data_IF_151974758512
#
_entry.id   IF_151974758512
#
_cell.length_a   1.000
_cell.length_b   1.000
_cell.length_c   1.000
_cell.angle_alpha   90.00
_cell.angle_beta   90.00
_cell.angle_gamma   90.00
#
_symmetry.space_group_name_H-M   'P 1'
#
loop_
_entity.id
_entity.type
_entity.pdbx_description
1 polymer ?
#
# COMPACT_ATOMS: atom_id res chain seq x y z
N UNK A 1 -46.77 14.00 9.58
CA UNK A 1 -45.20 13.25 9.24
C UNK A 1 -45.52 11.42 9.38
N UNK A 2 -46.00 11.30 7.87
CA UNK A 2 -46.17 9.74 7.68
C UNK A 2 -44.64 9.31 7.96
N UNK A 3 -45.08 8.07 9.27
CA UNK A 3 -43.87 7.32 9.45
C UNK A 3 -43.66 6.55 8.15
N UNK A 4 -42.44 6.48 7.39
CA UNK A 4 -41.92 5.36 6.31
C UNK A 4 -41.82 4.20 7.70
N UNK A 5 -42.36 2.91 7.11
CA UNK A 5 -42.68 2.00 7.18
C UNK A 5 -41.66 0.96 7.11
N UNK A 6 -40.34 1.54 5.97
CA UNK A 6 -39.47 1.15 5.93
C UNK A 6 -38.18 2.22 6.28
N UNK A 7 -37.03 1.62 6.87
CA UNK A 7 -36.28 2.28 7.63
C UNK A 7 -34.97 1.04 7.70
N UNK A 8 -34.51 0.90 6.65
CA UNK A 8 -33.22 -0.16 6.30
C UNK A 8 -32.19 -0.44 7.49
N UNK A 9 -32.09 0.99 8.06
CA UNK A 9 -30.65 1.11 8.96
C UNK A 9 -31.39 1.08 10.19
N UNK A 10 -33.19 1.21 10.57
CA UNK A 10 -33.26 0.97 11.94
C UNK A 10 -33.81 -0.71 11.98
N UNK A 11 -34.40 -1.11 10.94
CA UNK A 11 -35.01 -2.54 10.77
C UNK A 11 -33.91 -3.68 10.91
N UNK A 12 -32.37 -3.33 10.24
CA UNK A 12 -31.32 -4.28 10.31
C UNK A 12 -30.65 -3.91 11.34
N UNK A 13 -30.98 -3.14 12.37
CA UNK A 13 -30.32 -2.81 13.42
C UNK A 13 -28.68 -2.56 13.14
N UNK A 14 -28.87 -1.21 11.76
CA UNK A 14 -26.90 -1.10 11.45
C UNK A 14 -26.61 -0.12 12.61
N UNK A 15 -27.11 1.18 12.77
CA UNK A 15 -26.99 2.31 14.07
C UNK A 15 -27.59 2.11 15.26
N UNK A 16 -27.21 2.72 16.01
CA UNK A 16 -27.78 2.94 17.37
C UNK A 16 -28.59 4.04 17.77
N UNK A 17 -28.39 4.83 16.90
CA UNK A 17 -28.66 6.25 17.48
C UNK A 17 -29.36 6.69 15.85
N UNK A 18 -30.55 6.33 15.51
CA UNK A 18 -31.14 6.56 14.58
C UNK A 18 -31.60 8.16 14.06
N UNK A 19 -31.10 9.02 14.65
CA UNK A 19 -31.82 10.53 15.13
C UNK A 19 -30.47 11.52 14.57
N UNK A 20 -28.89 10.87 14.53
CA UNK A 20 -27.51 11.61 14.53
C UNK A 20 -27.62 11.52 13.02
N UNK A 21 -27.45 12.18 12.36
CA UNK A 21 -27.23 12.12 10.49
C UNK A 21 -25.80 11.84 10.32
N UNK A 22 -24.56 11.40 11.25
CA UNK A 22 -23.02 10.80 11.63
C UNK A 22 -23.19 9.91 13.15
N UNK A 23 -24.13 8.78 13.30
CA UNK A 23 -24.11 8.20 14.03
C UNK A 23 -22.96 6.95 13.63
N UNK A 24 -21.67 6.64 14.57
CA UNK A 24 -21.03 5.92 14.33
C UNK A 24 -22.01 4.70 13.83
N UNK A 25 -21.37 4.13 12.89
CA UNK A 25 -21.74 2.49 12.37
C UNK A 25 -21.12 1.35 13.13
N UNK A 26 -21.14 0.38 14.04
CA UNK A 26 -20.30 -0.48 14.62
C UNK A 26 -20.84 -2.14 13.66
N UNK A 27 -19.53 -2.70 14.01
CA UNK A 27 -20.04 -3.97 13.41
C UNK A 27 -21.08 -4.59 13.82
N UNK A 28 -21.53 -5.42 13.00
CA UNK A 28 -23.00 -6.38 13.34
C UNK A 28 -22.97 -7.40 13.58
N UNK A 29 -21.31 -8.44 13.56
CA UNK A 29 -21.13 -9.51 13.60
C UNK A 29 -21.63 -9.79 15.46
N UNK A 30 -21.88 -11.00 15.84
CA UNK A 30 -22.19 -11.21 17.57
C UNK A 30 -20.37 -12.22 17.71
N UNK A 31 -20.07 -12.06 19.02
CA UNK A 31 -19.46 -12.16 19.54
C UNK A 31 -19.72 -14.10 19.86
N UNK A 32 -18.73 -14.73 19.62
CA UNK A 32 -19.56 -16.25 20.13
C UNK A 32 -19.76 -16.75 21.32
N UNK A 33 -19.24 -15.83 22.12
CA UNK A 33 -19.05 -15.80 23.78
C UNK A 33 -20.59 -16.67 24.31
N UNK A 34 -21.08 -17.53 25.17
CA UNK A 34 -22.03 -18.38 25.71
C UNK A 34 -23.30 -17.76 26.76
N UNK A 35 -22.57 -16.50 27.26
CA UNK A 35 -23.47 -16.04 28.33
C UNK A 35 -24.39 -14.51 28.40
N UNK A 36 -23.97 -13.83 26.69
CA UNK A 36 -24.65 -12.97 26.13
C UNK A 36 -24.22 -12.35 24.67
N UNK A 37 -24.51 -12.56 23.94
CA UNK A 37 -23.86 -12.65 22.44
C UNK A 37 -23.85 -11.14 22.70
N UNK A 38 -22.85 -9.97 22.54
CA UNK A 38 -22.68 -8.67 22.84
C UNK A 38 -22.35 -8.21 21.03
N UNK A 39 -22.71 -7.44 20.42
CA UNK A 39 -22.69 -7.17 19.20
C UNK A 39 -21.26 -6.65 19.47
N UNK A 40 -20.50 -6.73 18.41
CA UNK A 40 -19.11 -6.06 18.54
C UNK A 40 -19.13 -4.45 18.48
N UNK A 41 -18.07 -4.24 19.16
CA UNK A 41 -17.82 -3.08 19.13
C UNK A 41 -17.35 -1.83 18.80
N UNK A 42 -16.51 -2.62 17.77
CA UNK A 42 -15.72 -2.03 16.64
C UNK A 42 -16.18 -1.11 15.53
N UNK A 43 -15.58 0.03 15.41
CA UNK A 43 -16.55 0.97 14.64
C UNK A 43 -15.84 0.64 13.46
N UNK A 44 -17.12 0.97 12.54
CA UNK A 44 -16.61 0.73 10.98
C UNK A 44 -15.40 2.08 10.53
N UNK A 45 -14.11 1.67 10.13
CA UNK A 45 -13.85 3.05 9.13
C UNK A 45 -14.39 3.87 8.33
N UNK A 46 -14.34 4.85 7.47
CA UNK A 46 -13.69 4.96 5.79
C UNK A 46 -12.51 3.92 5.31
N UNK A 47 -13.36 3.77 4.09
CA UNK A 47 -14.35 4.24 3.33
C UNK A 47 -14.96 3.50 3.26
N UNK A 48 -15.47 1.91 4.20
CA UNK A 48 -16.41 1.10 4.41
C UNK A 48 -18.12 1.99 4.67
N UNK A 49 -17.65 3.04 5.63
CA UNK A 49 -18.84 3.89 6.16
C UNK A 49 -19.57 4.38 5.25
N UNK A 50 -18.98 5.20 4.22
CA UNK A 50 -19.46 5.94 3.27
C UNK A 50 -20.17 4.96 2.25
N UNK A 51 -19.24 4.00 2.20
CA UNK A 51 -20.67 2.47 0.96
C UNK A 51 -21.70 1.72 1.39
N UNK A 52 -21.90 1.88 3.18
CA UNK A 52 -22.80 1.04 3.87
C UNK A 52 -24.07 2.42 3.49
N UNK A 53 -23.21 4.05 4.22
CA UNK A 53 -24.69 4.63 3.91
C UNK A 53 -25.22 4.80 2.76
N UNK A 54 -24.29 4.74 1.30
CA UNK A 54 -24.45 4.69 0.17
C UNK A 54 -25.78 3.49 -0.21
N UNK A 55 -25.51 2.45 0.36
CA UNK A 55 -26.33 1.26 0.02
C UNK A 55 -27.53 1.38 1.15
N UNK A 56 -27.67 1.98 2.01
CA UNK A 56 -28.68 1.64 3.07
C UNK A 56 -29.99 2.93 2.21
N UNK A 57 -29.22 3.94 1.71
CA UNK A 57 -29.92 5.22 1.10
C UNK A 57 -31.25 4.42 -0.09
N UNK A 58 -29.83 3.55 -0.87
CA UNK A 58 -30.37 3.11 -2.08
C UNK A 58 -31.27 2.14 -1.68
N UNK A 59 -31.62 1.34 -0.66
CA UNK A 59 -32.12 0.23 0.32
C UNK A 59 -33.74 0.80 0.50
N UNK A 60 -33.14 2.08 1.16
CA UNK A 60 -34.62 2.89 1.59
C UNK A 60 -35.32 3.65 0.12
N UNK A 61 -35.20 3.77 -1.05
CA UNK A 61 -35.53 4.26 -2.25
C UNK A 61 -36.32 2.72 -2.50
N UNK A 62 -36.08 1.92 -2.41
CA UNK A 62 -36.58 0.63 -3.05
C UNK A 62 -38.05 0.29 -1.78
N UNK A 63 -38.71 -0.19 -2.77
CA UNK A 63 -39.56 -1.49 -1.65
C UNK A 63 -39.25 -2.44 -0.84
N UNK A 64 -38.89 -2.81 0.30
CA UNK A 64 -38.46 -4.12 0.73
C UNK A 64 -38.92 -5.34 -0.11
N UNK A 65 -39.97 -5.36 -0.92
CA UNK A 65 -39.90 -6.40 -2.12
C UNK A 65 -39.43 -6.75 -2.72
N UNK A 66 -38.51 -5.78 -3.22
CA UNK A 66 -37.97 -5.94 -4.50
C UNK A 66 -36.11 -5.58 -4.19
N UNK A 67 -35.52 -5.75 -2.56
CA UNK A 67 -34.39 -5.62 -2.14
C UNK A 67 -33.97 -7.31 -2.45
N UNK A 68 -32.56 -7.18 -3.50
CA UNK A 68 -32.15 -8.69 -3.57
C UNK A 68 -31.31 -8.78 -2.40
N UNK A 69 -30.91 -10.54 -2.45
CA UNK A 69 -30.26 -10.96 -1.04
C UNK A 69 -28.73 -10.90 -1.22
N UNK A 70 -28.26 -10.38 -3.00
CA UNK A 70 -27.11 -9.79 -3.29
C UNK A 70 -26.57 -8.20 -2.51
N UNK A 71 -27.29 -7.72 -2.56
CA UNK A 71 -27.33 -6.49 -2.01
C UNK A 71 -27.33 -6.17 -0.46
N UNK A 72 -28.06 -6.86 0.29
CA UNK A 72 -28.48 -7.45 1.44
C UNK A 72 -26.76 -8.15 1.80
N UNK A 73 -26.33 -8.91 1.14
CA UNK A 73 -25.15 -9.66 1.23
C UNK A 73 -23.90 -8.80 1.33
N UNK A 74 -23.65 -7.74 0.46
CA UNK A 74 -22.35 -6.53 0.11
C UNK A 74 -22.88 -5.78 1.78
N UNK A 75 -24.03 -5.36 1.76
CA UNK A 75 -24.26 -4.68 3.10
C UNK A 75 -23.88 -5.38 4.36
N UNK A 76 -23.83 -6.86 4.60
CA UNK A 76 -23.73 -7.19 5.96
C UNK A 76 -22.06 -7.55 5.80
N UNK A 77 -21.17 -7.99 4.63
CA UNK A 77 -19.76 -8.44 4.51
C UNK A 77 -19.13 -6.42 4.38
N UNK A 78 -19.80 -5.02 4.16
CA UNK A 78 -19.47 -4.07 4.62
C UNK A 78 -19.56 -3.81 6.16
N UNK A 79 -20.59 -4.12 6.65
CA UNK A 79 -20.68 -4.05 8.24
C UNK A 79 -20.11 -4.90 9.32
N UNK A 80 -19.02 -5.86 8.42
CA UNK A 80 -18.37 -6.65 9.43
C UNK A 80 -17.23 -6.25 9.66
N UNK A 81 -16.50 -6.38 10.89
CA UNK A 81 -15.03 -6.32 10.95
C UNK A 81 -13.91 -7.20 10.31
N UNK A 82 -13.02 -6.40 9.45
CA UNK A 82 -12.05 -7.38 8.39
C UNK A 82 -11.25 -8.20 9.27
N UNK A 83 -10.71 -8.32 10.79
CA UNK A 83 -10.02 -9.64 11.12
C UNK A 83 -11.18 -10.63 12.13
N UNK A 84 -12.06 -10.05 11.75
CA UNK A 84 -13.06 -11.65 12.89
C UNK A 84 -14.36 -11.76 12.31
N UNK A 85 -15.28 -10.95 12.33
CA UNK A 85 -16.22 -11.15 11.92
C UNK A 85 -16.69 -11.23 10.41
N UNK A 86 -16.05 -10.98 9.52
CA UNK A 86 -16.24 -11.34 7.90
C UNK A 86 -17.20 -12.75 7.68
N UNK A 87 -16.26 -13.66 7.78
CA UNK A 87 -16.95 -15.36 7.92
C UNK A 87 -18.37 -15.24 8.12
N UNK A 88 -19.10 -14.26 9.34
CA UNK A 88 -20.26 -14.18 9.33
C UNK A 88 -21.23 -13.51 8.45
N UNK A 89 -20.53 -12.78 7.70
CA UNK A 89 -21.79 -12.09 5.82
C UNK A 89 -22.73 -13.10 5.79
N UNK A 90 -22.88 -14.37 5.42
CA UNK A 90 -23.73 -15.22 5.07
C UNK A 90 -25.31 -15.15 6.53
N UNK A 91 -24.78 -15.56 7.63
CA UNK A 91 -25.50 -15.67 8.69
C UNK A 91 -26.10 -14.57 8.92
N UNK A 92 -25.51 -12.94 8.77
CA UNK A 92 -25.98 -12.21 9.16
C UNK A 92 -26.76 -11.64 7.88
N UNK A 93 -26.88 -12.02 6.42
CA UNK A 93 -27.28 -11.94 5.50
C UNK A 93 -28.92 -12.77 5.11
N UNK A 94 -28.77 -13.61 6.11
CA UNK A 94 -29.93 -14.40 5.72
C UNK A 94 -30.87 -14.21 6.85
N UNK A 95 -30.16 -13.36 8.02
CA UNK A 95 -31.51 -13.16 9.44
C UNK A 95 -31.42 -11.78 8.64
N UNK A 96 -31.25 -10.79 7.81
CA UNK A 96 -31.42 -9.82 7.28
C UNK A 96 -32.81 -9.99 6.08
N UNK A 97 -32.39 -10.95 5.32
CA UNK A 97 -33.60 -11.67 4.09
C UNK A 97 -34.66 -12.06 5.02
N UNK A 98 -34.55 -12.59 6.01
CA UNK A 98 -36.03 -12.57 6.97
C UNK A 98 -36.99 -11.62 7.45
N UNK A 99 -35.72 -10.34 8.21
CA UNK A 99 -36.38 -8.94 8.04
C UNK A 99 -36.93 -8.40 7.08
N UNK A 100 -36.22 -8.31 6.21
CA UNK A 100 -36.49 -7.72 5.09
C UNK A 100 -38.16 -8.23 4.25
N UNK A 101 -37.80 -9.59 4.24
CA UNK A 101 -39.59 -10.40 4.00
C UNK A 101 -40.49 -10.25 5.22
N UNK A 102 -40.77 -10.16 6.00
CA UNK A 102 -41.67 -9.65 7.08
C UNK A 102 -42.25 -7.90 7.04
N UNK A 103 -41.18 -7.13 6.07
CA UNK A 103 -41.36 -5.56 6.16
C UNK A 103 -42.12 -5.42 5.28
N UNK A 104 -41.90 -6.61 3.87
CA UNK A 104 -42.57 -7.23 2.37
C UNK A 104 -43.72 -6.87 2.71
N UNK A 105 -44.30 -8.21 3.46
CA UNK A 105 -45.59 -9.28 4.16
C UNK A 105 -46.51 -8.22 4.80
N UNK A 106 -46.05 -7.07 5.77
CA UNK A 106 -46.26 -6.25 6.53
C UNK A 106 -47.08 -4.71 5.55
N UNK A 107 -46.40 -4.44 4.81
CA UNK A 107 -46.72 -3.25 3.49
C UNK A 107 -47.81 -4.15 2.44
N UNK A 108 -47.58 -5.07 2.56
CA UNK A 108 -48.62 -6.04 1.28
C UNK A 108 -49.77 -5.67 2.15
N UNK A 109 -50.27 -6.16 3.28
CA UNK A 109 -51.27 -6.06 4.41
C UNK A 109 -51.98 -4.79 4.33
N UNK A 110 -51.14 -3.77 4.53
CA UNK A 110 -51.79 -2.33 4.61
C UNK A 110 -52.05 -1.82 3.28
N UNK A 111 -51.57 -2.13 2.09
CA UNK A 111 -52.15 -2.03 0.68
C UNK A 111 -53.37 -2.62 0.68
N UNK A 112 -54.04 -3.82 1.20
CA UNK A 112 -55.09 -4.52 0.63
C UNK A 112 -56.19 -3.51 1.80
N UNK A 113 -55.78 -3.57 2.82
CA UNK A 113 -56.72 -2.94 3.73
C UNK A 113 -57.28 -1.50 3.19
N UNK A 114 -56.84 -1.18 2.79
CA UNK A 114 -57.14 0.54 2.16
C UNK A 114 -58.03 0.45 0.47
N UNK A 115 -58.52 -0.78 0.04
CA UNK A 115 -58.94 -0.75 -1.47
C UNK A 115 -60.53 -1.02 -1.11
N UNK A 116 -61.32 -1.20 -0.50
CA UNK A 116 -62.72 -1.36 0.12
C UNK A 116 -63.28 -0.24 0.41
N UNK A 117 -63.64 1.26 -0.08
CA UNK A 117 -64.20 2.37 0.12
C UNK A 117 -64.52 3.21 -0.59
N UNK A 118 -65.00 2.95 -1.86
CA UNK A 118 -65.51 3.75 -2.96
C UNK A 118 -66.84 3.05 -3.77
N UNK A 119 -67.84 3.45 -2.66
CA UNK A 119 -69.13 3.42 -3.18
C UNK A 119 -69.62 5.12 -3.68
N UNK A 120 -69.89 5.19 -5.17
CA UNK A 120 -69.94 6.55 -5.21
C UNK A 120 -71.17 6.40 -6.07
N UNK A 121 -72.12 6.71 -5.11
CA UNK A 121 -73.36 7.40 -5.52
C UNK A 121 -73.36 8.45 -5.76
N UNK A 122 -73.81 8.85 -6.74
CA UNK A 122 -74.30 10.10 -7.70
C UNK A 122 -75.26 9.93 -8.95
N UNK A 123 -75.95 9.70 -8.84
CA UNK A 123 -77.27 10.03 -9.89
C UNK A 123 -78.99 9.18 -9.37
N UNK A 124 -79.01 10.92 -9.64
CA UNK A 124 -80.76 10.73 -9.07
C UNK A 124 -80.61 11.71 -8.03
N UNK A 125 -81.14 13.17 -8.94
CA UNK A 125 -82.79 13.81 -8.94
C UNK A 125 -82.18 15.07 -9.67
N UNK A 126 -83.53 14.56 -10.64
CA UNK A 126 -84.92 15.60 -11.45
C UNK A 126 -86.10 14.81 -10.74
N UNK A 127 -86.68 16.10 -10.53
CA UNK A 127 -87.98 16.88 -11.35
C UNK A 127 -88.55 18.27 -10.85
N UNK A 128 -89.41 18.93 -12.19
CA UNK A 128 -90.25 19.52 -12.35
C UNK A 128 -90.43 20.75 -12.68
N UNK A 129 -91.15 21.23 -13.88
CA UNK A 129 -92.23 21.32 -14.24
C UNK A 129 -92.99 22.51 -13.66
N UNK A 130 -92.53 23.76 -14.72
CA UNK A 130 -93.92 24.75 -14.40
C UNK A 130 -94.45 25.63 -15.64
N UNK A 131 -95.39 25.21 -16.59
CA UNK A 131 -97.02 25.07 -16.83
C UNK A 131 -96.92 26.89 -16.85
N UNK A 132 -96.99 27.28 -17.71
CA UNK A 132 -97.54 28.88 -18.36
C UNK A 132 -99.11 28.57 -18.34
N UNK A 133 -99.54 29.45 -18.00
CA UNK A 133 -101.35 30.25 -18.67
C UNK A 133 -101.07 31.26 -18.96
N UNK A 134 -102.07 31.96 -20.41
CA UNK A 134 -102.14 33.40 -20.26
C UNK A 134 -103.92 33.50 -20.58
N UNK A 135 -104.06 34.08 -20.29
CA UNK A 135 -105.27 34.23 -20.34
C UNK A 135 -105.79 35.46 -21.37
N UNK A 136 -106.88 34.85 -21.92
CA UNK A 136 -107.50 35.48 -23.12
C UNK A 136 -108.42 36.87 -22.61
N UNK A 137 -108.38 37.67 -23.40
CA UNK A 137 -109.20 39.18 -23.19
C UNK A 137 -110.52 39.06 -23.64
N UNK A 138 -111.29 39.68 -23.11
CA UNK A 138 -112.24 40.29 -24.19
C UNK A 138 -113.67 39.56 -24.89
N UNK A 139 -115.01 39.78 -24.98
CA UNK A 139 -115.83 41.02 -24.83
C UNK A 139 -117.12 40.19 -24.58
N UNK A 140 -118.08 40.90 -23.78
CA UNK A 140 -119.28 41.79 -24.68
C UNK A 140 -120.18 41.20 -24.39
N UNK A 141 -121.61 42.29 -23.66
CA UNK A 141 -123.14 41.76 -24.54
C UNK A 141 -123.91 41.73 -23.39
N UNK A 142 -124.60 42.92 -22.65
CA UNK A 142 -125.50 43.99 -22.91
C UNK A 142 -127.25 42.92 -22.55
N UNK A 143 -127.87 43.89 -21.70
CA UNK A 143 -129.04 43.45 -21.67
C UNK A 143 -130.40 43.54 -20.66
N UNK A 144 -130.87 45.39 -20.26
CA UNK A 144 -131.74 45.78 -20.08
C UNK A 144 -132.29 45.11 -18.21
N UNK A 145 -133.88 46.13 -17.84
CA UNK A 145 -134.00 47.63 -17.88
C UNK A 145 -135.31 47.83 -16.40
N UNK A 146 -135.15 48.99 -15.93
CA UNK A 146 -135.97 50.14 -15.66
C UNK A 146 -136.22 49.88 -13.57
N UNK A 147 -135.79 50.78 -13.23
CA UNK A 147 -136.81 51.20 -12.43
C UNK A 147 -136.59 51.29 -10.87
N UNK A 148 -137.25 52.06 -9.82
CA UNK A 148 -136.99 53.15 -9.30
C UNK A 148 -136.46 53.74 -8.23
N UNK A 149 -135.54 55.34 -8.40
CA UNK A 149 -135.20 55.98 -7.49
C UNK A 149 -135.58 55.57 -5.98
N UNK A 150 -134.89 54.29 -5.33
CA UNK A 150 -134.13 53.65 -4.14
C UNK A 150 -133.10 53.18 -4.63
N UNK A 151 -133.25 52.31 -6.15
CA UNK A 151 -132.46 51.70 -6.58
C UNK A 151 -131.56 52.54 -7.45
N UNK A 152 -131.44 53.84 -7.08
CA UNK A 152 -130.44 54.90 -7.29
C UNK A 152 -129.76 54.94 -6.35
N UNK A 153 -130.06 55.27 -4.99
CA UNK A 153 -129.22 55.18 -3.89
C UNK A 153 -128.86 53.99 -3.36
N UNK A 154 -129.22 52.60 -4.06
CA UNK A 154 -128.76 51.35 -4.06
C UNK A 154 -127.65 51.12 -5.48
N UNK A 155 -127.69 51.72 -6.04
CA UNK A 155 -126.98 51.59 -7.16
C UNK A 155 -125.31 52.51 -7.13
N UNK A 156 -125.70 53.84 -5.83
CA UNK A 156 -125.22 54.47 -5.70
C UNK A 156 -124.27 53.96 -4.75
N UNK A 157 -124.94 52.94 -3.75
CA UNK A 157 -124.26 52.65 -2.89
C UNK A 157 -123.59 51.44 -3.40
N UNK A 158 -124.04 50.76 -4.10
CA UNK A 158 -123.43 49.33 -4.92
C UNK A 158 -122.58 49.82 -5.69
N UNK A 159 -122.28 51.05 -6.58
CA UNK A 159 -121.36 51.61 -7.92
C UNK A 159 -120.06 52.28 -6.40
N UNK A 160 -120.35 52.84 -5.14
CA UNK A 160 -119.81 53.20 -3.81
C UNK A 160 -119.02 52.09 -3.31
N UNK A 161 -119.86 50.95 -3.01
CA UNK A 161 -119.40 49.39 -2.77
C UNK A 161 -118.75 48.86 -4.11
N UNK A 162 -118.79 48.75 -4.96
CA UNK A 162 -117.92 48.51 -6.37
C UNK A 162 -116.63 49.13 -5.96
N UNK A 163 -116.78 50.44 -6.38
CA UNK A 163 -115.71 51.83 -5.97
C UNK A 163 -114.93 51.14 -5.20
N UNK A 164 -115.37 51.11 -3.57
CA UNK A 164 -114.82 50.44 -2.52
C UNK A 164 -114.28 49.53 -2.37
N UNK A 165 -114.72 48.33 -3.15
CA UNK A 165 -113.82 46.56 -3.45
C UNK A 165 -113.10 46.82 -4.19
N UNK A 166 -112.87 47.83 -5.44
CA UNK A 166 -112.01 48.17 -6.47
C UNK A 166 -110.80 48.69 -5.97
N UNK A 167 -111.07 49.65 -4.84
CA UNK A 167 -110.29 50.70 -4.47
C UNK A 167 -109.30 49.46 -3.24
N UNK A 168 -110.16 48.46 -2.57
CA UNK A 168 -109.51 47.32 -1.37
C UNK A 168 -108.72 46.83 -2.73
N UNK A 169 -109.15 46.13 -3.59
CA UNK A 169 -108.42 45.23 -4.88
C UNK A 169 -107.27 45.86 -4.92
N UNK A 170 -106.94 46.98 -5.31
CA UNK A 170 -106.51 48.49 -5.74
C UNK A 170 -105.40 48.63 -5.03
N UNK A 171 -105.48 48.63 -3.55
CA UNK A 171 -104.98 49.02 -2.19
C UNK A 171 -104.10 47.11 -1.91
N UNK A 172 -104.83 46.30 -2.06
CA UNK A 172 -104.31 45.01 -1.41
C UNK A 172 -102.92 44.79 -2.98
N UNK A 173 -103.27 44.95 -4.06
CA UNK A 173 -102.49 44.63 -5.59
C UNK A 173 -101.50 45.72 -4.94
N UNK A 174 -101.38 47.13 -4.84
CA UNK A 174 -100.53 47.96 -4.39
C UNK A 174 -99.15 47.38 -3.37
N UNK A 175 -99.84 46.74 -2.17
CA UNK A 175 -99.65 46.04 -1.11
C UNK A 175 -98.83 45.07 -1.51
N UNK A 176 -99.45 43.97 -2.22
CA UNK A 176 -98.64 43.27 -2.86
C UNK A 176 -97.32 42.94 -3.71
N UNK A 177 -97.42 44.12 -4.70
CA UNK A 177 -96.14 45.01 -5.18
C UNK A 177 -95.50 45.35 -4.39
N UNK A 178 -95.95 46.34 -3.15
CA UNK A 178 -94.96 47.01 -2.45
C UNK A 178 -93.90 46.04 -1.86
N UNK A 179 -94.59 44.41 -1.45
CA UNK A 179 -93.78 43.61 -0.72
C UNK A 179 -93.01 43.07 -2.13
N UNK A 180 -93.47 42.80 -3.18
CA UNK A 180 -92.47 42.42 -4.21
C UNK A 180 -91.49 43.30 -4.51
N UNK A 181 -91.66 44.59 -4.40
CA UNK A 181 -90.60 45.52 -4.46
C UNK A 181 -89.02 45.49 -3.69
N UNK A 182 -90.02 45.37 -2.31
CA UNK A 182 -89.30 44.86 -1.18
C UNK A 182 -88.28 43.48 -1.34
N UNK A 183 -89.06 42.60 -1.72
CA UNK A 183 -87.92 41.37 -1.54
C UNK A 183 -87.61 41.37 -2.77
N UNK A 184 -87.89 41.49 -4.27
CA UNK A 184 -86.69 42.26 -5.32
C UNK A 184 -85.64 42.88 -4.66
N UNK A 185 -85.75 44.17 -3.85
CA UNK A 185 -84.12 45.32 -3.22
C UNK A 185 -83.70 44.35 -2.40
N UNK A 186 -83.91 43.46 -1.42
CA UNK A 186 -83.45 42.71 -0.91
C UNK A 186 -82.37 41.32 -1.50
N UNK A 187 -83.37 41.26 -2.57
CA UNK A 187 -82.38 40.28 -3.74
C UNK A 187 -81.69 40.83 -4.25
N UNK A 188 -81.58 42.05 -4.42
CA UNK A 188 -80.67 43.09 -5.21
C UNK A 188 -79.70 43.00 -4.33
N UNK A 189 -79.65 43.26 -3.02
CA UNK A 189 -78.61 43.85 -2.30
C UNK A 189 -77.81 42.54 -1.85
N UNK A 190 -78.60 41.26 -1.67
CA UNK A 190 -77.70 39.92 -1.69
C UNK A 190 -76.58 39.52 -2.60
N UNK A 191 -77.32 39.77 -3.95
CA UNK A 191 -76.71 39.04 -5.13
C UNK A 191 -75.93 40.55 -5.35
N UNK A 192 -75.54 42.07 -4.97
CA UNK A 192 -74.45 42.80 -5.11
C UNK A 192 -73.67 42.30 -3.96
N UNK A 193 -73.96 41.98 -2.93
CA UNK A 193 -72.62 41.41 -1.91
C UNK A 193 -72.16 40.18 -2.30
N UNK A 194 -72.73 39.38 -2.32
CA UNK A 194 -72.10 37.85 -3.40
C UNK A 194 -71.73 38.18 -4.31
N UNK A 195 -71.30 39.52 -5.27
CA UNK A 195 -70.76 39.88 -6.20
C UNK A 195 -69.42 40.80 -5.84
N UNK A 196 -69.42 41.70 -4.50
CA UNK A 196 -68.62 41.86 -3.70
C UNK A 196 -67.96 40.94 -3.40
N UNK A 197 -68.35 39.63 -2.60
CA UNK A 197 -67.14 38.53 -1.85
C UNK A 197 -66.71 38.03 -3.37
N UNK A 198 -67.51 37.55 -4.37
CA UNK A 198 -66.64 36.67 -5.58
C UNK A 198 -65.50 37.69 -6.05
N UNK A 199 -65.80 38.86 -6.02
CA UNK A 199 -64.65 39.73 -6.52
C UNK A 199 -63.09 40.32 -5.45
N UNK A 200 -63.65 40.01 -4.32
CA UNK A 200 -62.30 40.16 -3.44
C UNK A 200 -62.42 38.98 -3.00
N UNK A 201 -62.84 37.53 -3.34
CA UNK A 201 -62.33 36.41 -3.25
C UNK A 201 -61.32 35.69 -4.73
N UNK A 202 -62.00 36.40 -5.95
CA UNK A 202 -61.32 36.76 -6.70
C UNK A 202 -59.65 37.11 -6.84
N UNK A 203 -59.78 38.54 -6.30
CA UNK A 203 -58.58 39.07 -5.66
C UNK A 203 -57.49 38.43 -5.12
N UNK A 204 -57.94 37.91 -3.96
CA UNK A 204 -57.33 36.99 -3.14
C UNK A 204 -56.81 35.54 -3.78
N UNK A 205 -57.25 34.99 -4.88
CA UNK A 205 -56.76 33.88 -5.59
C UNK A 205 -55.72 34.71 -6.04
N UNK A 206 -56.00 35.52 -6.62
CA UNK A 206 -54.94 36.23 -8.00
C UNK A 206 -53.57 36.28 -7.78
N UNK A 207 -53.70 36.93 -6.17
CA UNK A 207 -52.13 37.57 -5.13
C UNK A 207 -51.85 36.07 -4.79
N UNK A 208 -52.57 34.93 -4.46
CA UNK A 208 -51.94 33.57 -3.92
C UNK A 208 -50.92 32.20 -5.50
N UNK A 209 -51.87 32.92 -6.37
CA UNK A 209 -51.20 32.12 -7.53
C UNK A 209 -50.25 33.20 -8.07
N UNK A 210 -49.94 34.62 -7.83
CA UNK A 210 -48.83 35.18 -8.24
C UNK A 210 -47.73 34.68 -7.60
N UNK A 211 -48.20 34.73 -5.98
CA UNK A 211 -47.25 34.27 -5.23
C UNK A 211 -46.55 32.77 -5.49
N UNK A 212 -47.06 31.89 -5.74
CA UNK A 212 -46.72 30.67 -6.29
C UNK A 212 -46.49 30.47 -7.80
N UNK A 213 -46.24 31.25 -8.42
CA UNK A 213 -45.27 31.82 -9.93
C UNK A 213 -44.45 32.46 -9.44
N UNK A 214 -44.28 32.98 -8.31
CA UNK A 214 -42.64 33.60 -8.11
C UNK A 214 -41.72 31.97 -7.10
N UNK A 215 -42.48 31.57 -6.03
CA UNK A 215 -41.77 30.75 -5.83
C UNK A 215 -41.39 29.59 -6.66
N UNK A 216 -42.30 29.55 -7.90
CA UNK A 216 -42.07 28.06 -8.77
C UNK A 216 -40.70 28.78 -9.42
N UNK A 217 -40.24 29.75 -10.03
CA UNK A 217 -39.58 30.57 -10.51
C UNK A 217 -38.29 30.40 -9.83
N UNK A 218 -38.65 30.71 -8.29
CA UNK A 218 -37.73 30.81 -7.87
C UNK A 218 -37.04 29.41 -7.66
N UNK A 219 -37.62 28.57 -7.10
CA UNK A 219 -37.31 27.15 -7.64
C UNK A 219 -36.73 26.89 -8.55
N UNK A 220 -36.81 26.85 -9.68
CA UNK A 220 -36.56 26.79 -11.10
C UNK A 220 -35.11 27.20 -11.19
N UNK A 221 -34.87 28.23 -10.83
CA UNK A 221 -33.52 28.85 -10.69
C UNK A 221 -32.87 28.21 -9.32
N UNK A 222 -32.97 27.92 -8.53
CA UNK A 222 -32.23 26.72 -7.44
C UNK A 222 -31.79 25.64 -7.97
N UNK A 223 -32.76 25.20 -8.49
CA UNK A 223 -33.12 23.90 -9.42
C UNK A 223 -31.68 24.06 -10.01
N UNK A 224 -31.67 24.90 -11.35
CA UNK A 224 -30.14 25.13 -12.51
C UNK A 224 -29.42 25.20 -11.97
N UNK A 225 -29.06 26.22 -10.58
CA UNK A 225 -27.46 26.53 -9.98
C UNK A 225 -26.96 24.92 -9.04
N UNK A 226 -28.05 24.23 -8.44
CA UNK A 226 -27.71 23.10 -7.94
C UNK A 226 -27.33 22.03 -8.93
N UNK A 227 -27.74 21.99 -10.61
CA UNK A 227 -27.27 21.42 -11.85
C UNK A 227 -26.33 21.56 -11.96
N UNK A 228 -25.60 23.15 -12.30
CA UNK A 228 -24.31 23.64 -13.00
C UNK A 228 -22.91 23.10 -11.70
N UNK A 229 -23.45 23.31 -9.90
CA UNK A 229 -22.19 22.75 -9.10
C UNK A 229 -22.77 21.28 -8.94
N UNK A 230 -23.15 20.46 -9.50
CA UNK A 230 -23.16 19.09 -9.51
C UNK A 230 -22.42 18.69 -10.85
N UNK A 231 -22.40 19.50 -11.71
CA UNK A 231 -21.83 19.58 -13.12
C UNK A 231 -20.34 19.90 -12.82
N UNK A 232 -20.14 20.79 -12.08
CA UNK A 232 -18.38 21.46 -11.54
C UNK A 232 -18.11 20.37 -10.34
N UNK A 233 -18.34 19.60 -9.43
CA UNK A 233 -18.63 18.71 -8.89
C UNK A 233 -18.06 17.70 -9.21
N UNK A 234 -18.86 17.18 -10.12
CA UNK A 234 -18.72 15.62 -11.45
C UNK A 234 -16.88 16.01 -12.01
N UNK A 235 -16.70 17.22 -12.49
CA UNK A 235 -15.41 17.31 -13.47
C UNK A 235 -14.38 17.58 -12.76
N UNK A 236 -14.58 18.16 -11.24
CA UNK A 236 -13.60 17.89 -9.90
C UNK A 236 -13.58 16.64 -9.68
N UNK A 237 -14.31 15.65 -9.22
CA UNK A 237 -14.70 14.23 -8.99
C UNK A 237 -13.24 13.33 -10.35
N UNK A 238 -13.74 13.79 -11.75
CA UNK A 238 -12.74 13.46 -12.26
C UNK A 238 -11.39 13.30 -12.51
N UNK A 239 -11.08 14.90 -12.41
CA UNK A 239 -9.86 15.50 -12.68
C UNK A 239 -8.65 15.14 -11.49
N UNK A 240 -9.62 14.45 -10.03
CA UNK A 240 -9.02 13.96 -9.06
C UNK A 240 -8.61 12.19 -9.33
N UNK A 241 -9.30 11.54 -9.73
CA UNK A 241 -9.17 10.17 -10.48
C UNK A 241 -8.31 9.99 -11.23
N UNK A 242 -8.24 11.35 -12.27
CA UNK A 242 -6.87 11.35 -13.03
C UNK A 242 -5.67 11.50 -12.09
N UNK A 243 -5.79 12.35 -11.52
CA UNK A 243 -4.40 12.78 -10.69
C UNK A 243 -4.32 11.43 -9.82
N UNK A 244 -4.98 10.99 -9.54
CA UNK A 244 -5.03 9.65 -8.76
C UNK A 244 -4.35 8.53 -9.29
N UNK A 245 -4.71 8.22 -10.45
CA UNK A 245 -4.15 7.27 -11.60
C UNK A 245 -2.66 7.59 -11.28
N UNK A 246 -2.20 9.03 -12.04
CA UNK A 246 -0.76 9.24 -11.89
C UNK A 246 -0.14 8.82 -11.08
N UNK A 247 -0.61 9.68 -10.01
CA UNK A 247 0.31 9.25 -8.43
C UNK A 247 0.65 7.74 -8.31
N UNK A 248 -0.46 6.57 -8.90
CA UNK A 248 -0.32 5.23 -8.69
C UNK A 248 0.26 4.87 -9.76
N UNK A 249 0.66 5.18 -10.94
CA UNK A 249 1.59 4.88 -12.04
C UNK A 249 2.99 5.66 -11.25
N UNK A 250 3.49 6.96 -10.76
CA UNK A 250 4.84 7.35 -10.13
C UNK A 250 4.76 6.55 -9.25
N UNK A 251 4.37 6.04 -8.01
CA UNK A 251 4.98 5.04 -7.29
C UNK A 251 4.76 3.66 -7.67
N UNK A 252 4.03 3.29 -8.84
CA UNK A 252 4.56 2.03 -9.24
C UNK A 252 6.04 1.79 -10.01
N UNK A 253 6.62 3.25 -10.64
CA UNK A 253 8.12 3.32 -11.46
C UNK A 253 9.05 3.43 -10.07
N UNK A 254 8.49 4.58 -9.26
CA UNK A 254 9.22 4.39 -8.10
C UNK A 254 9.94 3.27 -7.07
N UNK A 255 8.66 2.31 -6.84
CA UNK A 255 8.62 0.91 -6.74
C UNK A 255 9.71 -0.03 -7.51
N UNK A 256 9.54 0.11 -8.85
CA UNK A 256 10.67 -0.59 -9.58
C UNK A 256 11.85 -0.44 -9.60
N UNK A 257 12.06 1.39 -9.26
CA UNK A 257 13.87 2.16 -9.02
C UNK A 257 14.49 1.76 -7.96
N UNK A 258 13.31 1.30 -6.70
CA UNK A 258 13.91 0.78 -5.68
C UNK A 258 14.22 -0.55 -5.46
N UNK A 259 13.59 -1.45 -6.42
CA UNK A 259 13.84 -3.09 -6.38
C UNK A 259 15.34 -2.95 -7.18
N UNK A 260 15.21 -2.22 -8.57
CA UNK A 260 16.32 -2.43 -9.23
C UNK A 260 17.80 -1.63 -8.15
N UNK A 261 17.70 -0.78 -7.60
CA UNK A 261 18.75 -0.17 -6.29
C UNK A 261 19.22 -1.27 -5.23
N UNK A 262 18.12 -1.83 -4.91
CA UNK A 262 18.17 -3.10 -3.74
C UNK A 262 19.20 -4.30 -4.53
N UNK A 263 19.19 -4.39 -6.27
CA UNK A 263 19.44 -5.47 -6.59
C UNK A 263 21.22 -5.28 -6.66
N UNK A 264 21.46 -3.92 -7.09
CA UNK A 264 22.64 -3.32 -7.61
C UNK A 264 23.58 -3.33 -6.00
N UNK A 265 22.69 -3.06 -4.77
CA UNK A 265 23.31 -3.04 -3.46
C UNK A 265 23.83 -4.23 -3.08
N UNK A 266 22.93 -5.28 -3.48
CA UNK A 266 22.99 -6.53 -2.66
C UNK A 266 24.41 -7.19 -4.17
N UNK A 267 24.63 -7.13 -5.41
CA UNK A 267 25.49 -6.78 -5.90
C UNK A 267 26.80 -6.78 -5.59
N UNK A 268 26.77 -5.31 -5.31
CA UNK A 268 28.10 -5.33 -4.89
C UNK A 268 28.39 -5.37 -3.45
N UNK A 269 27.76 -5.84 -2.67
CA UNK A 269 28.10 -6.60 -1.25
C UNK A 269 28.44 -7.88 -1.62
N UNK A 270 28.08 -8.92 -2.70
CA UNK A 270 28.81 -9.60 -2.76
C UNK A 270 30.12 -9.57 -3.45
N UNK A 271 30.28 -8.40 -4.08
CA UNK A 271 31.57 -8.25 -5.03
C UNK A 271 32.91 -7.52 -4.16
N UNK A 272 32.27 -6.81 -2.88
CA UNK A 272 33.11 -6.62 -1.95
C UNK A 272 33.83 -7.94 -0.54
N UNK A 273 32.64 -9.04 -0.64
CA UNK A 273 33.14 -9.92 0.12
C UNK A 273 34.06 -11.31 -0.69
N UNK A 274 33.71 -11.29 -1.86
CA UNK A 274 34.55 -11.70 -2.60
C UNK A 274 36.25 -10.74 -3.21
N UNK A 275 36.09 -9.79 -3.19
CA UNK A 275 37.32 -9.15 -3.00
C UNK A 275 38.07 -9.27 -1.49
N UNK A 276 37.45 -9.53 -0.32
CA UNK A 276 37.43 -9.11 1.09
C UNK A 276 38.68 -10.44 1.11
N UNK A 277 37.72 -11.70 0.55
CA UNK A 277 38.69 -13.01 0.34
C UNK A 277 39.56 -13.56 0.29
N UNK A 278 39.74 -12.33 -1.27
CA UNK A 278 40.73 -12.66 -2.30
C UNK A 278 42.20 -11.27 -1.88
N UNK A 279 42.04 -10.35 -0.69
CA UNK A 279 42.39 -10.48 -0.13
C UNK A 279 43.19 -11.14 1.03
N UNK A 280 42.26 -11.60 1.78
CA UNK A 280 42.59 -12.67 2.88
C UNK A 280 43.77 -13.32 2.37
N UNK A 281 43.44 -14.14 1.41
CA UNK A 281 44.02 -14.93 0.74
C UNK A 281 45.65 -14.72 0.31
N UNK A 282 45.94 -13.66 -0.53
CA UNK A 282 46.64 -12.71 -0.56
C UNK A 282 47.72 -12.01 0.13
N UNK A 283 47.22 -11.79 1.30
CA UNK A 283 47.67 -11.56 2.80
C UNK A 283 48.24 -13.39 3.84
N UNK A 284 47.64 -13.89 3.18
CA UNK A 284 48.32 -15.49 4.22
C UNK A 284 49.53 -15.62 3.11
N UNK A 285 49.36 -15.79 1.73
CA UNK A 285 50.65 -15.90 0.85
C UNK A 285 51.44 -15.12 1.13
N UNK A 286 51.26 -13.60 1.16
CA UNK A 286 52.49 -12.73 1.43
C UNK A 286 53.53 -13.69 2.82
N UNK A 287 52.57 -13.82 3.90
CA UNK A 287 52.97 -14.29 5.36
C UNK A 287 53.96 -15.91 5.08
N UNK A 288 53.14 -16.48 3.91
CA UNK A 288 54.52 -17.60 4.03
C UNK A 288 55.32 -17.90 3.05
N UNK A 289 55.26 -16.40 2.02
CA UNK A 289 56.66 -16.67 1.35
C UNK A 289 57.45 -15.38 2.16
N UNK A 290 57.37 -14.71 3.43
CA UNK A 290 57.33 -14.18 4.33
C UNK A 290 58.69 -15.18 5.33
N UNK A 291 58.05 -16.40 5.91
CA UNK A 291 58.52 -17.30 6.35
C UNK A 291 59.76 -18.07 5.45
N UNK A 292 59.07 -17.93 4.38
CA UNK A 292 59.90 -19.09 3.14
C UNK A 292 61.56 -18.52 2.87
N UNK A 293 61.41 -17.29 3.22
CA UNK A 293 62.53 -16.00 2.84
C UNK A 293 63.59 -15.80 3.85
N UNK A 294 62.67 -16.01 5.02
CA UNK A 294 63.14 -15.69 6.02
C UNK A 294 64.39 -17.30 6.68
N UNK A 295 63.82 -18.20 5.85
CA UNK A 295 64.14 -19.75 6.01
C UNK A 295 65.34 -20.06 5.42
N UNK A 296 65.56 -19.08 3.89
CA UNK A 296 66.47 -19.00 3.07
C UNK A 296 67.89 -18.51 3.32
N UNK A 297 67.42 -17.19 3.96
CA UNK A 297 68.56 -16.29 4.28
C UNK A 297 69.02 -16.94 5.85
N UNK A 298 68.50 -17.81 6.88
CA UNK A 298 69.19 -18.09 7.76
C UNK A 298 70.03 -19.18 7.04
N UNK A 299 69.63 -20.22 6.25
CA UNK A 299 70.44 -21.69 5.31
C UNK A 299 71.41 -20.59 4.77
N UNK A 300 71.22 -19.71 3.67
CA UNK A 300 72.41 -18.77 3.42
C UNK A 300 73.84 -18.57 4.14
N UNK A 301 73.29 -18.07 5.89
CA UNK A 301 74.02 -17.86 6.71
C UNK A 301 74.81 -19.11 7.41
N UNK A 302 73.83 -20.22 6.98
CA UNK A 302 74.88 -21.36 7.68
C UNK A 302 75.84 -21.85 6.43
N UNK A 303 75.42 -21.83 5.66
CA UNK A 303 76.48 -22.34 4.74
C UNK A 303 77.12 -21.59 4.89
N UNK A 304 77.05 -20.03 4.45
CA UNK A 304 78.62 -19.37 4.90
C UNK A 304 79.56 -19.71 5.86
N UNK A 305 78.62 -20.27 7.23
CA UNK A 305 79.70 -20.17 8.13
C UNK A 305 80.31 -21.55 8.10
N UNK A 306 79.51 -22.66 7.48
CA UNK A 306 80.09 -23.92 6.76
C UNK A 306 81.36 -23.19 5.83
N UNK A 307 80.72 -22.92 5.30
CA UNK A 307 82.03 -22.55 3.94
C UNK A 307 83.40 -21.94 4.85
N UNK A 308 83.13 -20.66 5.85
CA UNK A 308 84.08 -20.57 6.42
C UNK A 308 85.25 -21.33 7.24
N UNK A 309 84.19 -22.06 8.15
CA UNK A 309 85.06 -23.33 8.98
C UNK A 309 85.81 -23.82 7.94
N UNK A 310 85.14 -24.76 6.86
CA UNK A 310 86.23 -25.13 6.04
C UNK A 310 87.08 -24.53 5.25
N UNK A 311 87.13 -23.63 5.25
CA UNK A 311 88.05 -22.49 4.72
C UNK A 311 89.86 -22.05 5.95
N UNK A 312 89.06 -22.50 7.35
CA UNK A 312 89.92 -22.39 8.34
C UNK A 312 90.55 -23.71 8.05
N UNK A 313 90.07 -24.53 8.14
CA UNK A 313 90.56 -26.15 8.37
C UNK A 313 90.95 -26.47 7.39
N UNK A 314 90.71 -25.71 6.04
CA UNK A 314 91.78 -25.94 4.78
C UNK A 314 93.31 -25.15 4.86
N UNK A 315 93.21 -23.88 5.86
CA UNK A 315 94.43 -22.86 5.93
C UNK A 315 95.49 -23.86 6.90
N UNK A 316 94.95 -24.87 7.90
CA UNK A 316 95.34 -25.51 9.03
C UNK A 316 95.95 -26.88 8.34
N UNK A 317 95.53 -27.41 7.38
CA UNK A 317 96.07 -28.61 6.77
C UNK A 317 97.26 -27.92 5.95
N UNK A 318 97.40 -26.80 4.95
CA UNK A 318 97.97 -26.05 3.93
C UNK A 318 99.30 -25.98 5.38
N UNK A 319 99.37 -25.52 6.87
CA UNK A 319 100.25 -24.92 7.66
C UNK A 319 101.19 -26.23 7.78
N UNK A 320 100.18 -27.30 8.03
CA UNK A 320 101.03 -28.52 8.70
C UNK A 320 101.36 -29.24 7.57
N UNK A 321 100.93 -28.92 5.99
CA UNK A 321 102.00 -29.43 5.14
C UNK A 321 103.24 -29.20 4.95
N UNK A 322 103.14 -27.94 5.11
CA UNK A 322 104.35 -26.97 4.85
C UNK A 322 105.20 -26.78 6.26
N UNK A 323 104.90 -27.25 7.39
CA UNK A 323 105.52 -27.71 7.90
C UNK A 323 106.42 -29.50 7.88
N UNK A 324 105.69 -30.33 7.48
CA UNK A 324 106.03 -31.44 6.89
C UNK A 324 106.99 -31.44 6.29
N UNK A 325 106.46 -30.39 4.96
CA UNK A 325 107.27 -30.75 3.77
C UNK A 325 109.33 -29.25 4.54
N UNK A 326 108.80 -28.81 5.57
CA UNK A 326 110.17 -28.27 6.08
C UNK A 326 110.89 -29.38 6.54
N UNK A 327 110.23 -29.76 7.42
CA UNK A 327 110.93 -31.50 8.46
C UNK A 327 111.99 -32.36 7.43
N UNK A 328 110.67 -32.64 6.17
CA UNK A 328 111.43 -33.86 5.25
C UNK A 328 113.06 -33.01 3.95
N UNK A 329 112.23 -31.87 3.99
CA UNK A 329 113.96 -30.76 3.49
C UNK A 329 114.71 -30.99 4.37
N UNK A 330 114.67 -30.80 5.76
CA UNK A 330 115.42 -30.70 6.77
C UNK A 330 116.28 -32.30 6.79
N UNK A 331 115.57 -33.05 6.64
CA UNK A 331 116.13 -34.45 6.62
C UNK A 331 116.86 -35.04 5.35
N UNK A 332 116.21 -34.51 4.45
CA UNK A 332 116.98 -34.92 3.10
C UNK A 332 118.36 -33.96 2.84
N UNK A 333 118.26 -32.89 3.31
CA UNK A 333 119.59 -32.13 3.73
C UNK A 333 121.05 -32.92 4.68
N UNK A 334 120.24 -33.33 6.15
CA UNK A 334 120.77 -34.25 7.53
C UNK A 334 121.32 -35.52 6.20
N UNK A 335 120.63 -36.11 5.48
CA UNK A 335 120.66 -37.51 4.45
C UNK A 335 122.17 -37.09 3.65
N UNK A 336 121.94 -35.76 3.10
CA UNK A 336 122.59 -35.53 2.26
C UNK A 336 124.41 -35.24 2.66
N UNK A 337 123.98 -34.65 3.95
CA UNK A 337 125.39 -34.44 4.87
C UNK A 337 126.35 -35.46 5.21
N UNK A 338 125.41 -36.61 5.27
CA UNK A 338 125.64 -37.91 6.01
C UNK A 338 126.21 -38.94 4.86
N UNK A 339 125.69 -38.55 3.56
CA UNK A 339 126.18 -39.27 2.36
C UNK A 339 127.77 -38.53 1.55
N UNK A 340 127.77 -37.11 1.83
CA UNK A 340 128.74 -36.46 2.44
C UNK A 340 130.29 -36.95 3.12
N UNK A 341 129.39 -37.01 4.52
CA UNK A 341 130.56 -37.43 5.66
C UNK A 341 130.99 -38.89 4.99
N UNK A 342 130.13 -40.07 4.59
CA UNK A 342 130.60 -41.41 4.22
C UNK A 342 131.13 -41.24 3.67
N UNK A 343 131.54 -40.22 2.29
CA UNK A 343 132.08 -40.46 1.29
C UNK A 343 133.86 -40.04 1.45
N UNK A 344 133.54 -38.77 2.27
CA UNK A 344 134.80 -37.88 2.92
C UNK A 344 135.46 -39.74 3.75
N UNK A 345 134.66 -40.30 4.70
CA UNK A 345 135.34 -41.06 5.66
C UNK A 345 135.56 -42.47 4.87
N UNK A 346 135.25 -42.54 3.56
CA UNK A 346 135.57 -43.83 2.37
C UNK A 346 136.75 -43.14 1.82
N UNK A 347 137.33 -42.27 1.56
CA UNK A 347 137.97 -41.39 0.77
C UNK A 347 139.72 -41.60 1.96
N UNK A 348 139.26 -41.00 2.79
CA UNK A 348 140.02 -40.88 4.12
C UNK A 348 140.51 -42.74 4.67
N UNK A 349 139.68 -43.23 4.66
CA UNK A 349 140.28 -44.73 4.31
C UNK A 349 141.12 -45.21 3.56
N UNK A 350 140.72 -45.03 2.04
CA UNK A 350 140.91 -45.30 0.94
C UNK A 350 142.76 -44.65 1.39
N UNK A 351 142.86 -43.47 1.44
CA UNK A 351 144.12 -42.84 1.39
C UNK A 351 144.43 -43.38 2.84
N UNK A 352 144.30 -43.81 3.89
CA UNK A 352 144.95 -44.60 4.90
C UNK A 352 145.21 -45.72 4.61
N UNK A 353 144.33 -46.65 4.03
CA UNK A 353 145.22 -47.99 3.85
C UNK A 353 145.76 -48.08 2.57
N UNK A 354 146.16 -46.93 1.43
CA UNK A 354 147.36 -46.75 0.42
C UNK A 354 148.32 -46.26 1.24
N UNK A 355 148.26 -45.57 1.76
CA UNK A 355 149.99 -45.13 2.97
C UNK A 355 150.03 -46.33 3.73
N UNK A 356 149.13 -46.61 4.66
CA UNK A 356 149.28 -48.48 5.09
C UNK A 356 150.46 -49.37 4.23
N UNK A 357 149.34 -49.48 2.82
CA UNK A 357 150.21 -50.30 1.99
C UNK A 357 151.25 -49.95 1.30
N UNK A 358 151.41 -48.87 1.20
CA UNK A 358 152.87 -48.27 0.95
C UNK A 358 153.98 -48.41 1.62
N UNK A 359 153.77 -48.03 2.69
CA UNK A 359 154.82 -48.42 4.29
C UNK A 359 154.98 -50.18 4.07
N UNK A 360 153.86 -50.58 4.30
CA UNK A 360 154.40 -52.05 3.90
C UNK A 360 154.95 -52.68 2.91
N UNK A 361 154.97 -52.14 1.16
CA UNK A 361 155.41 -52.41 0.43
C UNK A 361 157.02 -51.96 0.73
N UNK A 362 157.05 -50.78 1.19
CA UNK A 362 158.33 -49.88 1.49
C UNK A 362 159.27 -51.10 2.31
N UNK A 363 158.45 -51.56 3.46
CA UNK A 363 159.15 -52.30 4.54
C UNK A 363 159.49 -53.98 3.51
N UNK A 364 158.78 -54.27 2.99
CA UNK A 364 158.64 -55.49 2.18
C UNK A 364 160.06 -55.34 0.71
N UNK A 365 160.11 -54.07 0.27
CA UNK A 365 160.96 -53.63 -0.31
C UNK A 365 162.35 -53.26 0.48
N UNK A 366 162.48 -52.49 1.66
CA UNK A 366 163.67 -52.55 2.68
C UNK A 366 164.68 -54.55 2.75
N UNK A 367 162.99 -55.07 3.46
CA UNK A 367 163.53 -56.76 3.46
C UNK A 367 164.20 -57.46 2.17
N UNK A 368 163.47 -57.26 0.94
CA UNK A 368 163.72 -57.44 -0.45
C UNK A 368 165.28 -57.45 -0.76
N UNK A 369 165.51 -56.16 -0.19
CA UNK A 369 166.87 -55.50 -0.71
C UNK A 369 167.97 -56.00 0.35
N UNK A 370 167.40 -56.26 1.59
CA UNK A 370 168.11 -56.85 2.74
C UNK A 370 168.59 -58.60 2.06
N UNK A 371 167.22 -59.02 1.80
CA UNK A 371 167.43 -60.59 1.22
C UNK A 371 168.61 -60.70 -0.15
N UNK A 372 168.35 -59.62 -0.92
CA UNK A 372 169.45 -59.46 -1.86
C UNK A 372 170.74 -59.06 -1.61
N UNK A 373 171.04 -57.87 -0.64
CA UNK A 373 172.73 -57.55 -0.17
C UNK A 373 173.27 -58.90 0.78
N UNK A 374 172.22 -59.57 1.17
CA UNK A 374 172.89 -61.24 2.37
C UNK A 374 173.30 -61.62 0.85
N UNK A 375 172.22 -62.09 -0.11
CA UNK A 375 172.58 -63.14 -1.64
C UNK A 375 174.31 -62.68 -1.73
N UNK A 376 174.19 -61.23 -2.11
CA UNK A 376 175.41 -60.55 -2.72
C UNK A 376 176.27 -60.41 -1.72
N UNK A 377 176.29 -60.07 -0.46
CA UNK A 377 177.61 -60.49 0.43
C UNK A 377 178.00 -61.85 0.79
N UNK A 378 176.96 -63.11 0.74
CA UNK A 378 177.59 -64.39 0.00
C UNK A 378 178.51 -64.85 -0.85
N UNK A 379 178.05 -63.93 -1.81
CA UNK A 379 178.74 -64.68 -3.00
C UNK A 379 180.25 -63.58 -3.02
N UNK A 380 180.32 -62.32 -2.69
CA UNK A 380 181.33 -62.06 -1.86
C UNK A 380 182.34 -62.68 -1.26
N UNK A 381 181.67 -62.86 -0.48
CA UNK A 381 182.69 -64.37 0.56
C UNK A 381 183.25 -65.15 -0.44
N UNK A 382 182.60 -65.94 -0.77
CA UNK A 382 183.29 -66.42 -1.91
C UNK A 382 184.40 -66.71 -2.82
N UNK A 383 184.57 -65.09 -2.97
CA UNK A 383 185.25 -64.58 -4.16
C UNK A 383 187.13 -64.35 -3.81
N UNK A 384 186.97 -63.58 -2.04
CA UNK A 384 187.99 -63.90 -1.43
C UNK A 384 188.92 -64.64 -0.78
N UNK A 385 188.35 -66.05 -1.68
CA UNK A 385 189.16 -67.49 -1.44
C UNK A 385 189.83 -68.14 -2.70
N UNK A 386 190.82 -66.82 -3.59
CA UNK A 386 191.40 -67.03 -4.19
C UNK A 386 192.31 -66.18 -4.32
#
# INVERSE_FOLDING_TARGET
MSTAIWDPANLLQISYETHLPNAPIFCVGESKSKLDKPRCRYTIPEPDYSRIRTTLLHLASKDPGDVEREALHTLAFLCLCDGYHKPQAKDVTDRWVSIVGRAAAQQQRKGHSRGSSSTSMSDWWDPSAELLPRPSNSQQGRGQMAGPTKKLEEELAAATAELNESKLKADQEIESLRVELGSLQNLLAKAKERELESSTGASTIKGERDKLVEEMQKLRNELLEANEEGQRMETDRSHLKEENIAFSEELNLLRGDLVVATERTQHLETECSRINEEMSAVRTEATELGKKNSAILNAIRAMEAERDAARDDHRKVAIELAEQNRSYMALQHEFQSLQLVKASHQQSNAVSWHRRLLAWVSKFRMHAVLILSLSIVELGRREMAR
#
